data_IF_614007546072
#
_entry.id   IF_614007546072
#
_cell.length_a   1.000
_cell.length_b   1.000
_cell.length_c   1.000
_cell.angle_alpha   90.00
_cell.angle_beta   90.00
_cell.angle_gamma   90.00
#
_symmetry.space_group_name_H-M   'P 1'
#
loop_
_entity.id
_entity.type
_entity.pdbx_description
1 polymer ?
#
# COMPACT_ATOMS: atom_id res chain seq x y z
N UNK A 1 -16.69 -0.10 -1.97
CA UNK A 1 -17.10 -0.97 -2.88
C UNK A 1 -18.48 -1.61 -3.84
N UNK A 2 -19.43 -1.43 -2.58
CA UNK A 2 -20.79 -1.59 -3.07
C UNK A 2 -21.30 -0.57 -4.35
N UNK A 3 -20.49 0.84 -4.22
CA UNK A 3 -20.94 1.52 -5.38
C UNK A 3 -20.30 1.68 -6.60
N UNK A 4 -19.14 1.07 -6.47
CA UNK A 4 -18.01 1.48 -8.02
C UNK A 4 -17.34 0.13 -7.78
N UNK A 5 -17.50 -1.17 -7.12
CA UNK A 5 -17.07 -2.14 -7.43
C UNK A 5 -15.57 -1.90 -6.96
N UNK A 6 -14.58 -2.82 -8.23
CA UNK A 6 -13.03 -2.85 -7.67
C UNK A 6 -12.43 -1.81 -8.75
N UNK A 7 -13.07 -1.14 -9.63
CA UNK A 7 -12.85 -0.04 -10.43
C UNK A 7 -12.68 1.62 -9.61
N UNK A 8 -13.14 1.26 -8.67
CA UNK A 8 -13.52 2.44 -7.58
C UNK A 8 -12.29 2.17 -6.68
N UNK A 9 -11.47 1.27 -6.61
CA UNK A 9 -10.03 1.32 -5.91
C UNK A 9 -8.72 1.76 -6.95
N UNK A 10 -7.95 2.51 -6.34
CA UNK A 10 -7.01 3.37 -7.10
C UNK A 10 -6.32 2.02 -7.70
N UNK A 11 -5.54 1.30 -6.94
CA UNK A 11 -4.51 0.44 -6.63
C UNK A 11 -4.68 -1.32 -7.51
N UNK A 12 -6.44 -1.06 -7.90
CA UNK A 12 -6.58 -2.23 -8.74
C UNK A 12 -6.29 -2.12 -10.32
N UNK A 13 -5.91 -0.21 -10.53
CA UNK A 13 -5.50 -0.28 -11.97
C UNK A 13 -3.85 -0.57 -12.07
N UNK A 14 -2.88 -1.07 -10.52
CA UNK A 14 -1.64 -1.40 -10.60
C UNK A 14 -1.82 -2.76 -10.29
N UNK A 15 -2.32 -3.55 -10.07
CA UNK A 15 -2.33 -5.15 -9.16
C UNK A 15 -3.62 -5.49 -9.67
N UNK A 16 -3.74 -6.53 -10.12
CA UNK A 16 -4.78 -7.75 -10.37
C UNK A 16 -5.01 -8.40 -8.63
N UNK A 17 -6.16 -8.36 -7.67
CA UNK A 17 -6.18 -8.42 -6.61
C UNK A 17 -6.81 -10.57 -6.54
N UNK A 18 -6.64 -11.19 -6.04
CA UNK A 18 -7.03 -12.12 -6.06
C UNK A 18 -8.12 -12.52 -4.97
N UNK A 19 -9.13 -13.64 -5.29
CA UNK A 19 -10.29 -13.84 -4.29
C UNK A 19 -9.87 -13.54 -2.92
N UNK A 20 -8.76 -14.11 -2.56
CA UNK A 20 -8.65 -13.76 -0.90
C UNK A 20 -8.30 -13.17 -0.67
N UNK A 21 -7.98 -11.87 -1.47
CA UNK A 21 -8.16 -10.18 -0.93
C UNK A 21 -9.23 -9.69 -0.68
N UNK A 22 -10.73 -10.53 -1.21
CA UNK A 22 -12.19 -9.80 -0.75
C UNK A 22 -12.40 -9.20 0.64
N UNK A 23 -12.14 -10.03 1.70
CA UNK A 23 -12.57 -9.78 3.16
C UNK A 23 -11.49 -8.28 3.88
N UNK A 24 -10.09 -8.42 3.19
CA UNK A 24 -9.30 -6.70 2.95
C UNK A 24 -10.02 -5.86 2.51
N UNK A 25 -10.65 -5.99 1.08
CA UNK A 25 -10.93 -4.84 0.81
C UNK A 25 -12.54 -4.61 1.13
N UNK A 26 -13.18 -5.37 1.99
CA UNK A 26 -14.74 -5.26 2.34
C UNK A 26 -14.20 -4.37 4.22
N UNK A 27 -13.43 -4.08 4.45
CA UNK A 27 -12.96 -4.14 5.49
C UNK A 27 -11.80 -2.70 5.46
N UNK A 28 -11.42 -2.78 4.36
CA UNK A 28 -10.02 -2.15 3.60
C UNK A 28 -10.52 -0.03 3.65
N UNK A 29 -9.20 0.46 4.20
CA UNK A 29 -9.07 1.70 3.61
C UNK A 29 -7.70 1.71 2.80
N UNK A 30 -7.97 2.08 1.70
CA UNK A 30 -6.86 2.28 0.50
C UNK A 30 -6.08 3.73 1.05
N UNK A 31 -4.74 3.12 1.19
CA UNK A 31 -3.85 4.64 1.52
C UNK A 31 -3.21 4.68 -0.10
N UNK A 32 -3.45 6.00 -0.53
CA UNK A 32 -2.41 6.44 -1.53
C UNK A 32 -1.01 6.57 -0.96
N UNK A 33 -0.65 8.06 -2.22
CA UNK A 33 0.91 8.74 -1.77
C UNK A 33 0.12 9.44 -0.84
N UNK A 34 1.54 9.41 0.47
CA UNK A 34 1.04 10.66 1.24
C UNK A 34 2.37 11.51 0.88
N UNK A 35 2.19 12.96 0.98
CA UNK A 35 2.66 13.77 0.44
C UNK A 35 2.88 14.71 1.71
N UNK A 36 3.96 15.34 2.44
CA UNK A 36 4.39 16.55 3.34
C UNK A 36 4.48 17.40 2.44
N UNK A 37 3.57 18.69 2.53
CA UNK A 37 3.93 19.82 1.96
C UNK A 37 5.35 20.64 2.47
N UNK A 38 6.37 20.90 1.33
CA UNK A 38 7.36 21.22 1.86
C UNK A 38 8.08 22.15 3.14
N UNK A 39 6.44 23.01 3.38
CA UNK A 39 7.01 24.06 4.72
C UNK A 39 6.81 23.67 6.11
N UNK A 40 6.81 21.85 6.31
CA UNK A 40 6.51 21.04 7.21
C UNK A 40 7.57 19.92 6.85
N UNK A 41 8.34 19.69 5.98
CA UNK A 41 9.34 18.72 6.18
C UNK A 41 10.69 18.78 7.13
N UNK A 42 10.87 17.95 7.68
CA UNK A 42 11.51 17.60 8.62
C UNK A 42 10.57 17.93 10.00
N UNK A 43 9.33 18.42 10.17
CA UNK A 43 8.54 18.26 11.07
C UNK A 43 7.87 17.10 11.41
N UNK A 44 7.09 17.00 12.79
CA UNK A 44 5.93 15.57 13.07
C UNK A 44 4.81 15.57 12.28
N UNK A 45 5.11 16.27 10.83
CA UNK A 45 3.80 16.05 9.68
C UNK A 45 3.55 14.56 9.23
N UNK A 46 4.45 13.69 9.27
CA UNK A 46 3.86 12.44 9.31
C UNK A 46 3.46 11.55 10.63
N UNK A 47 3.92 11.64 11.46
CA UNK A 47 3.48 11.50 12.65
C UNK A 47 2.00 11.83 13.29
N UNK A 48 1.82 13.27 12.64
CA UNK A 48 0.15 14.15 12.86
C UNK A 48 -0.64 13.05 12.06
N UNK A 49 0.12 12.45 10.99
CA UNK A 49 -1.04 11.95 10.24
C UNK A 49 -1.17 10.61 10.53
N UNK A 50 -0.22 9.99 11.23
CA UNK A 50 -0.82 8.61 11.73
C UNK A 50 -1.20 9.08 12.79
N UNK A 51 -1.27 9.55 13.86
CA UNK A 51 -2.19 10.14 14.76
C UNK A 51 -3.96 10.07 14.35
N UNK A 52 -3.88 11.01 13.41
CA UNK A 52 -5.22 11.21 12.61
C UNK A 52 -5.97 10.21 12.39
N UNK A 53 -4.90 9.17 11.65
CA UNK A 53 -5.84 7.73 10.96
C UNK A 53 -5.67 6.95 11.58
N UNK A 54 -5.10 6.51 13.29
CA UNK A 54 -5.47 5.75 13.75
C UNK A 54 -6.61 6.71 14.92
N UNK A 55 -6.96 7.58 15.15
CA UNK A 55 -8.14 8.33 15.29
C UNK A 55 -9.33 7.73 14.79
N UNK A 56 -8.96 8.17 13.67
CA UNK A 56 -10.05 7.92 12.94
C UNK A 56 -10.49 6.37 12.63
N UNK A 57 -9.75 5.06 12.69
CA UNK A 57 -9.67 3.90 12.80
C UNK A 57 -10.33 3.52 14.24
N UNK A 58 -9.76 4.54 15.31
CA UNK A 58 -10.54 3.79 16.95
C UNK A 58 -11.91 4.30 16.68
N UNK A 59 -12.53 5.37 16.24
CA UNK A 59 -13.91 5.63 15.67
C UNK A 59 -14.72 4.98 15.13
N UNK A 60 -14.04 4.12 13.85
CA UNK A 60 -14.65 3.48 12.70
C UNK A 60 -14.29 2.08 12.64
N UNK A 61 -14.58 1.01 13.67
CA UNK A 61 -13.70 -0.44 14.10
C UNK A 61 -14.02 -1.22 13.16
N UNK A 62 -14.85 -0.90 12.21
CA UNK A 62 -15.68 -1.76 10.91
C UNK A 62 -14.53 -1.81 9.99
N UNK A 63 -13.32 -0.78 10.31
CA UNK A 63 -12.08 -0.85 8.88
C UNK A 63 -11.07 -1.66 9.58
N UNK A 64 -10.67 -2.25 9.59
CA UNK A 64 -10.02 -3.49 10.00
C UNK A 64 -8.35 -3.69 9.20
N UNK A 65 -8.20 -2.93 7.73
CA UNK A 65 -6.98 -3.07 7.04
C UNK A 65 -6.86 -2.05 6.64
N UNK A 66 -5.48 -1.44 6.44
CA UNK A 66 -4.91 0.03 5.57
C UNK A 66 -4.39 -1.19 4.50
N UNK A 67 -4.57 -0.81 3.36
CA UNK A 67 -3.56 -1.45 2.34
C UNK A 67 -3.00 -0.37 1.31
N UNK A 68 -2.27 -0.47 0.46
CA UNK A 68 -1.84 0.60 -0.65
C UNK A 68 -0.31 0.24 -1.12
N UNK A 69 -0.19 0.48 -2.71
CA UNK A 69 0.85 0.61 -3.13
C UNK A 69 1.88 1.69 -2.21
N UNK A 70 3.10 0.99 -2.20
CA UNK A 70 4.94 1.77 -1.73
C UNK A 70 4.99 1.75 -3.20
N UNK A 71 5.87 3.30 -3.38
CA UNK A 71 6.72 3.55 -4.09
C UNK A 71 8.14 2.86 -3.87
N UNK A 72 9.13 3.00 -5.00
CA UNK A 72 10.42 3.10 -4.35
C UNK A 72 11.23 4.53 -5.72
N UNK A 73 12.13 4.72 -5.06
CA UNK A 73 12.84 5.44 -5.64
C UNK A 73 13.20 5.14 -6.97
N UNK A 74 12.49 5.99 -8.31
CA UNK A 74 13.02 6.08 -9.15
C UNK A 74 14.88 6.24 -9.67
N UNK A 75 15.41 7.07 -8.83
CA UNK A 75 16.67 7.30 -8.64
C UNK A 75 17.85 6.19 -8.12
N UNK A 76 17.33 5.29 -7.81
CA UNK A 76 17.96 4.14 -6.88
C UNK A 76 18.46 3.19 -8.07
N UNK A 77 19.87 2.85 -7.63
CA UNK A 77 20.70 2.00 -9.25
C UNK A 77 19.77 0.47 -9.11
N UNK A 78 20.04 0.54 -10.40
CA UNK A 78 19.33 -0.66 -10.49
C UNK A 78 19.70 -2.26 -10.08
N UNK A 79 20.95 -2.33 -9.36
CA UNK A 79 21.88 -3.18 -8.56
C UNK A 79 20.89 -3.09 -7.43
N UNK A 80 21.31 -2.09 -6.76
CA UNK A 80 20.35 -1.94 -5.38
C UNK A 80 18.76 -2.10 -5.50
N UNK A 81 18.41 -1.76 -6.45
CA UNK A 81 16.77 -2.16 -6.58
C UNK A 81 16.38 -3.82 -6.69
N UNK A 82 17.55 -4.43 -7.33
CA UNK A 82 17.75 -5.72 -7.26
C UNK A 82 17.70 -6.51 -5.89
N UNK A 83 19.09 -6.36 -5.34
CA UNK A 83 19.39 -6.62 -3.77
C UNK A 83 18.22 -7.03 -2.68
N UNK A 84 17.11 -5.12 -2.80
CA UNK A 84 16.02 -4.75 -2.62
C UNK A 84 15.12 -5.76 -2.46
N UNK A 85 14.78 -6.25 -3.94
CA UNK A 85 13.95 -7.48 -4.23
C UNK A 85 14.47 -8.60 -3.52
N UNK A 86 15.58 -8.88 -4.29
CA UNK A 86 16.21 -9.89 -3.28
C UNK A 86 15.90 -10.61 -1.46
N UNK A 87 16.14 -9.50 -1.51
CA UNK A 87 16.29 -9.24 0.17
C UNK A 87 14.28 -9.72 0.58
N UNK A 88 13.65 -8.78 -0.26
CA UNK A 88 12.32 -9.17 0.20
C UNK A 88 11.26 -10.43 -0.13
N UNK A 89 11.83 -10.85 -1.35
CA UNK A 89 11.53 -11.90 -1.47
C UNK A 89 11.80 -13.60 -0.65
N UNK A 90 13.51 -13.41 -0.36
CA UNK A 90 13.55 -14.09 0.77
C UNK A 90 13.28 -14.47 2.10
N UNK A 91 13.08 -12.43 2.88
CA UNK A 91 13.02 -12.97 3.93
C UNK A 91 11.19 -12.92 3.99
N UNK A 92 10.42 -12.07 3.23
CA UNK A 92 9.18 -11.54 3.34
C UNK A 92 8.60 -12.36 2.36
N UNK A 93 8.62 -13.43 1.84
CA UNK A 93 8.24 -14.00 0.50
C UNK A 93 6.64 -14.42 0.77
N UNK A 94 5.41 -13.79 0.65
CA UNK A 94 4.08 -14.12 0.87
C UNK A 94 3.66 -15.36 1.03
N UNK A 95 2.28 -15.76 1.84
CA UNK A 95 2.31 -17.28 2.42
C UNK A 95 0.96 -17.36 0.97
N UNK A 96 0.48 -15.84 0.59
CA UNK A 96 -0.79 -16.20 -0.06
C UNK A 96 -0.48 -14.87 -1.27
N UNK A 97 -0.46 -15.10 -2.41
CA UNK A 97 -0.58 -13.74 -3.82
C UNK A 97 -1.77 -13.13 -3.76
N UNK A 98 -1.79 -12.38 -2.37
CA UNK A 98 -3.31 -11.18 -2.21
C UNK A 98 -3.22 -10.37 -3.34
N UNK A 99 -2.07 -10.05 -3.86
CA UNK A 99 -2.15 -8.89 -4.87
C UNK A 99 -1.01 -9.34 -6.09
N UNK A 100 -1.19 -8.93 -7.52
CA UNK A 100 0.14 -9.24 -8.53
C UNK A 100 0.41 -7.80 -8.90
N UNK A 101 1.43 -7.57 -8.83
CA UNK A 101 1.91 -6.38 -10.30
C UNK A 101 1.41 -6.37 -11.48
N UNK A 102 0.63 -5.92 -12.00
CA UNK A 102 0.45 -5.75 -13.41
C UNK A 102 1.25 -5.28 -14.23
N UNK A 103 2.23 -4.93 -13.70
CA UNK A 103 3.52 -5.08 -14.23
C UNK A 103 4.87 -5.59 -13.49
N UNK A 104 4.97 -7.08 -13.28
CA UNK A 104 5.75 -7.59 -12.68
C UNK A 104 7.46 -7.21 -12.36
N UNK A 105 8.22 -7.30 -11.63
CA UNK A 105 9.93 -7.05 -11.59
C UNK A 105 10.06 -8.40 -12.34
N UNK A 106 11.02 -8.63 -13.72
CA UNK A 106 11.23 -9.55 -13.80
C UNK A 106 12.16 -10.55 -12.96
N UNK A 107 12.10 -12.03 -13.12
CA UNK A 107 12.71 -12.80 -12.48
C UNK A 107 14.01 -12.66 -13.08
#
# INVERSE_FOLDING_TARGET
>A
LERKGLEGIYSNSLFHYDRDMAPILAQGIELGRSFIQPAYWGKRGLDYLWLGIGAYLAKYPQYRYLFGPVSISGGMPVTARDLLIAFYRLYFSPDSALAQSRQPYPA
#
